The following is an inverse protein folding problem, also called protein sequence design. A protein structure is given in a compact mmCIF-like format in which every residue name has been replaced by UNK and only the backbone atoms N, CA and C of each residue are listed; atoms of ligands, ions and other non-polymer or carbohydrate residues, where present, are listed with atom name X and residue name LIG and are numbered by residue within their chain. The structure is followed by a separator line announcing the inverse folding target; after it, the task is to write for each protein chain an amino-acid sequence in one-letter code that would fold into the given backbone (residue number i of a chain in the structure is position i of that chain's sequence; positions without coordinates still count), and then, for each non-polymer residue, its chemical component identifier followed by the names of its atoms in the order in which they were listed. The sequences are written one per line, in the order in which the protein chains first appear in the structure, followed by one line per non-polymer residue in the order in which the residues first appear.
data_IF_816103662925
#
_entry.id   IF_816103662925
#
_cell.length_a   1.000
_cell.length_b   1.000
_cell.length_c   1.000
_cell.angle_alpha   90.00
_cell.angle_beta   90.00
_cell.angle_gamma   90.00
#
_symmetry.space_group_name_H-M   'P 1'
#
loop_
_entity.id
_entity.type
_entity.pdbx_description
1 polymer ?
#
# COMPACT_ATOMS: atom_id res chain seq x y z
N UNK A 1 23.00 1.97 44.17
CA UNK A 1 23.72 3.34 43.47
C UNK A 1 21.85 3.99 42.68
N UNK A 2 21.17 4.51 43.20
CA UNK A 2 19.52 4.56 42.56
C UNK A 2 20.29 5.93 41.08
N UNK A 3 19.84 5.09 39.82
CA UNK A 3 19.46 5.30 38.64
C UNK A 3 19.10 6.54 38.63
N UNK A 4 19.83 7.48 37.94
CA UNK A 4 19.03 9.12 37.40
C UNK A 4 18.14 8.54 36.36
N UNK A 5 16.64 9.06 35.97
CA UNK A 5 15.52 9.18 34.91
C UNK A 5 16.39 9.22 34.21
N UNK A 6 17.77 9.82 32.99
CA UNK A 6 18.37 9.81 32.39
C UNK A 6 19.25 8.08 32.21
N UNK A 7 19.49 8.22 32.89
CA UNK A 7 19.93 6.46 32.91
C UNK A 7 19.02 5.54 32.91
N UNK A 8 17.32 5.45 33.16
CA UNK A 8 16.48 4.54 33.18
C UNK A 8 16.58 4.68 31.85
N UNK A 9 16.11 5.61 31.40
CA UNK A 9 15.69 6.66 29.69
C UNK A 9 16.73 5.39 28.59
N UNK A 10 18.27 5.50 29.25
CA UNK A 10 19.02 5.11 28.07
C UNK A 10 19.53 3.46 28.72
N UNK A 11 18.17 2.63 29.48
CA UNK A 11 18.12 1.47 29.42
C UNK A 11 16.90 1.06 28.57
N UNK A 12 16.17 1.81 27.99
CA UNK A 12 15.17 1.39 27.62
C UNK A 12 15.96 0.87 26.12
N UNK A 13 14.93 -0.63 25.64
CA UNK A 13 15.13 -1.08 24.50
C UNK A 13 15.39 0.33 23.61
N UNK A 14 16.76 -0.17 22.74
CA UNK A 14 17.29 0.40 21.21
C UNK A 14 15.91 0.28 20.50
N UNK A 15 15.74 1.21 19.66
CA UNK A 15 14.58 1.25 18.82
C UNK A 15 13.12 0.90 19.81
N UNK A 16 12.96 1.28 20.69
CA UNK A 16 11.90 1.43 21.56
C UNK A 16 10.50 2.55 20.66
N UNK A 17 9.18 2.23 20.66
CA UNK A 17 8.30 3.12 20.80
C UNK A 17 7.77 3.28 21.72
N UNK A 18 7.56 4.16 22.47
CA UNK A 18 6.49 4.38 23.49
C UNK A 18 4.84 5.82 23.21
N UNK A 19 4.35 5.20 23.77
CA UNK A 19 3.25 6.89 24.01
C UNK A 19 3.67 7.24 25.41
N UNK A 20 3.04 8.56 25.41
CA UNK A 20 3.25 9.48 26.63
C UNK A 20 2.83 9.03 28.11
N UNK A 21 1.39 8.10 27.65
CA UNK A 21 0.76 7.12 28.33
C UNK A 21 1.89 6.73 29.07
N UNK A 22 2.97 5.03 28.11
CA UNK A 22 3.42 3.88 28.79
C UNK A 22 4.57 4.59 29.37
N UNK A 23 5.11 6.10 28.92
CA UNK A 23 6.36 6.24 29.15
C UNK A 23 5.89 6.94 30.99
N UNK A 24 4.64 7.55 30.74
CA UNK A 24 3.97 7.81 32.38
C UNK A 24 4.30 6.63 33.14
N UNK A 25 3.69 5.89 32.98
CA UNK A 25 3.12 4.40 33.73
C UNK A 25 4.44 3.94 34.27
N UNK A 26 6.02 3.97 33.43
CA UNK A 26 7.18 3.82 33.29
C UNK A 26 7.91 4.78 34.55
N UNK A 27 7.42 5.70 34.67
CA UNK A 27 7.76 6.84 36.03
C UNK A 27 8.64 7.97 35.28
N UNK A 28 8.10 8.42 33.95
CA UNK A 28 8.92 9.68 33.05
C UNK A 28 7.71 10.29 33.37
N UNK A 29 8.27 11.85 33.85
CA UNK A 29 7.31 13.23 33.26
C UNK A 29 7.77 13.98 32.55
N UNK A 30 6.80 14.74 31.88
CA UNK A 30 7.08 15.59 30.54
C UNK A 30 7.91 16.13 30.67
N UNK A 31 8.61 16.68 32.13
CA UNK A 31 9.97 17.22 31.88
C UNK A 31 11.04 16.41 31.32
N UNK A 32 11.01 15.09 32.03
CA UNK A 32 12.19 14.01 31.35
C UNK A 32 12.07 13.80 29.91
N UNK A 33 10.63 13.76 29.38
CA UNK A 33 10.57 13.45 27.91
C UNK A 33 10.52 14.82 27.49
N UNK A 34 11.07 15.94 27.52
CA UNK A 34 11.62 17.19 26.99
C UNK A 34 12.56 16.81 26.76
N UNK A 35 13.45 16.84 28.56
CA UNK A 35 14.79 17.43 28.20
C UNK A 35 15.40 15.68 27.58
N UNK A 36 14.95 14.67 27.30
CA UNK A 36 15.13 13.42 26.34
C UNK A 36 15.10 14.01 24.96
N UNK A 37 14.03 14.32 24.69
CA UNK A 37 14.53 15.41 23.28
C UNK A 37 15.12 15.80 22.58
N UNK A 38 15.65 16.59 23.72
CA UNK A 38 16.95 18.02 23.55
C UNK A 38 18.13 17.02 23.32
N UNK A 39 18.24 15.99 24.42
CA UNK A 39 19.39 15.52 24.04
C UNK A 39 19.64 14.00 23.52
N UNK A 40 18.40 14.14 22.30
CA UNK A 40 18.51 13.21 20.74
C UNK A 40 18.22 11.91 21.33
N UNK A 41 18.19 11.47 22.83
CA UNK A 41 17.66 10.27 23.63
C UNK A 41 16.41 9.31 22.80
N UNK A 42 15.36 10.54 23.03
CA UNK A 42 13.93 10.27 22.35
C UNK A 42 14.26 11.61 21.36
N UNK A 43 13.29 10.69 20.16
CA UNK A 43 12.51 11.58 19.15
C UNK A 43 11.06 11.66 19.32
N UNK A 44 10.31 13.40 19.79
CA UNK A 44 8.88 13.63 20.14
C UNK A 44 8.39 13.18 18.46
N UNK A 45 7.19 12.50 18.09
CA UNK A 45 6.52 12.12 17.11
C UNK A 45 5.59 12.34 16.67
N UNK A 46 5.10 13.46 17.64
CA UNK A 46 3.74 13.79 18.19
C UNK A 46 2.21 13.24 18.73
N UNK A 47 1.29 13.31 18.81
CA UNK A 47 0.00 12.98 19.51
C UNK A 47 0.77 11.89 20.74
N UNK A 48 1.93 12.95 21.41
CA UNK A 48 2.71 12.17 22.77
C UNK A 48 3.05 10.60 21.94
N UNK A 49 3.50 10.74 20.88
CA UNK A 49 4.54 9.49 20.83
C UNK A 49 5.91 9.72 20.47
N UNK A 50 7.43 8.95 21.20
CA UNK A 50 8.18 9.07 21.37
C UNK A 50 9.18 7.91 20.74
N UNK A 51 10.52 7.82 20.37
CA UNK A 51 11.01 6.78 20.51
C UNK A 51 12.68 6.84 19.99
N UNK A 52 13.45 5.81 20.48
CA UNK A 52 14.69 5.77 20.65
C UNK A 52 15.55 5.02 19.49
N UNK A 53 16.06 5.88 18.32
CA UNK A 53 16.82 5.49 17.42
C UNK A 53 15.86 4.58 16.51
N UNK A 54 16.44 4.91 15.20
CA UNK A 54 15.14 5.06 14.49
C UNK A 54 15.10 3.72 13.77
N UNK A 55 15.65 3.13 13.36
CA UNK A 55 15.53 1.60 12.48
C UNK A 55 14.55 0.58 12.66
N UNK A 56 14.78 0.40 14.05
CA UNK A 56 13.07 -1.08 14.41
C UNK A 56 12.02 0.08 14.59
N UNK A 57 12.21 1.31 15.16
CA UNK A 57 11.11 2.10 15.68
C UNK A 57 10.25 2.81 14.99
N UNK A 58 10.39 2.65 13.54
CA UNK A 58 9.33 2.83 12.49
C UNK A 58 8.50 2.06 12.56
N UNK A 59 8.93 -0.08 12.45
CA UNK A 59 7.98 -1.08 12.42
C UNK A 59 6.52 -0.71 13.73
N UNK A 60 7.73 -0.88 14.78
CA UNK A 60 6.45 -0.72 16.35
C UNK A 60 5.43 0.23 16.47
N UNK A 61 6.40 1.80 15.47
CA UNK A 61 5.20 2.51 15.32
C UNK A 61 4.37 2.39 14.90
N UNK A 62 4.74 1.57 13.84
CA UNK A 62 3.66 1.29 12.66
C UNK A 62 2.80 0.48 13.01
N UNK A 63 2.87 -0.62 13.82
CA UNK A 63 2.08 -2.22 14.43
C UNK A 63 1.51 -1.32 15.82
N UNK A 64 1.97 -0.19 16.11
CA UNK A 64 1.36 0.41 17.43
C UNK A 64 -0.22 1.52 16.18
N UNK A 65 0.28 1.96 15.34
CA UNK A 65 -0.66 2.96 14.77
C UNK A 65 -1.73 2.10 14.03
N UNK A 66 -1.20 1.30 13.30
CA UNK A 66 -1.96 0.30 12.97
C UNK A 66 -3.19 -0.32 13.80
N UNK A 67 -2.83 -0.80 14.59
CA UNK A 67 -3.79 -1.48 16.06
C UNK A 67 -4.88 -0.52 16.58
N UNK A 68 -3.94 0.86 16.90
CA UNK A 68 -5.23 1.74 17.40
C UNK A 68 -6.22 2.34 16.48
N UNK A 69 -5.30 2.66 15.06
CA UNK A 69 -6.58 3.21 14.10
C UNK A 69 -7.45 2.46 13.34
N UNK A 70 -6.83 0.84 13.69
CA UNK A 70 -7.54 0.12 12.60
C UNK A 70 -8.59 0.11 10.85
N UNK A 71 -7.64 0.92 10.28
CA UNK A 71 -7.96 1.65 9.24
C UNK A 71 -6.47 1.81 8.32
N UNK A 72 -5.53 1.32 8.41
CA UNK A 72 -4.27 1.25 7.74
C UNK A 72 -3.61 0.27 7.55
N UNK A 73 -2.95 -0.07 6.08
CA UNK A 73 -2.11 -1.63 5.59
C UNK A 73 -0.87 -0.91 5.06
N UNK A 74 0.23 -1.75 5.05
CA UNK A 74 0.98 -1.89 3.92
C UNK A 74 0.75 -2.59 3.11
N UNK A 75 0.58 -1.68 1.72
CA UNK A 75 0.23 -2.06 0.51
C UNK A 75 1.20 -1.60 -0.99
N UNK A 76 0.08 -1.40 -1.68
CA UNK A 76 0.43 -1.08 -3.46
C UNK A 76 2.07 -1.54 -3.82
N UNK A 77 3.41 -0.51 -4.15
CA UNK A 77 4.53 -1.34 -4.89
C UNK A 77 5.72 -1.75 -3.54
N UNK A 78 5.08 -1.65 -2.27
CA UNK A 78 5.79 -2.11 -1.28
C UNK A 78 5.60 -3.47 -0.94
N UNK A 79 4.27 -4.00 -0.93
CA UNK A 79 3.95 -5.79 -0.86
C UNK A 79 4.12 -6.30 -2.65
N UNK A 80 4.43 -5.31 -3.44
CA UNK A 80 4.80 -6.48 -4.51
C UNK A 80 6.46 -6.58 -4.52
N UNK A 81 7.04 -5.62 -4.10
CA UNK A 81 8.92 -5.69 -3.92
C UNK A 81 8.99 -6.55 -3.34
N UNK A 82 7.92 -6.79 -1.88
CA UNK A 82 8.73 -7.76 -0.79
C UNK A 82 7.83 -9.18 -1.70
N UNK A 83 7.42 -9.29 -2.55
CA UNK A 83 6.46 -10.58 -1.62
C UNK A 83 6.72 -10.91 -4.09
N UNK A 84 6.82 -10.01 -4.58
CA UNK A 84 6.73 -10.91 -5.89
C UNK A 84 7.81 -10.32 -6.89
N UNK A 85 9.03 -9.30 -6.38
CA UNK A 85 10.42 -8.98 -6.71
C UNK A 85 10.34 -7.67 -7.15
N UNK A 86 9.04 -7.11 -7.03
CA UNK A 86 9.38 -5.69 -7.94
C UNK A 86 10.16 -4.44 -7.20
N UNK A 87 10.87 -3.57 -8.22
CA UNK A 87 11.46 -2.36 -7.59
C UNK A 87 11.16 -1.64 -6.53
N UNK A 88 12.14 -1.94 -5.44
CA UNK A 88 12.03 -1.07 -4.04
C UNK A 88 11.40 0.28 -4.52
N UNK A 89 10.15 0.90 -3.78
CA UNK A 89 9.46 2.26 -4.01
C UNK A 89 10.30 2.80 -2.92
N UNK A 90 10.42 3.92 -3.12
CA UNK A 90 11.60 5.15 -2.77
C UNK A 90 10.85 5.07 -1.37
N UNK A 91 9.93 5.07 -0.72
CA UNK A 91 9.45 5.03 1.23
C UNK A 91 8.19 3.91 0.78
N UNK A 92 7.98 3.29 2.36
CA UNK A 92 6.98 2.17 2.58
C UNK A 92 5.55 2.77 2.10
N UNK A 93 4.93 2.52 1.52
CA UNK A 93 3.63 2.83 0.64
C UNK A 93 2.26 2.04 2.11
N UNK A 94 1.85 2.89 3.09
CA UNK A 94 0.93 3.18 3.74
C UNK A 94 -0.33 2.99 3.38
N UNK A 95 -1.17 2.59 3.33
CA UNK A 95 -2.89 2.63 2.69
C UNK A 95 -3.71 2.83 3.96
N UNK A 96 -4.40 3.99 3.73
CA UNK A 96 -5.40 4.43 4.79
C UNK A 96 -6.72 4.55 4.30
N UNK A 97 -7.84 4.16 4.63
CA UNK A 97 -9.32 4.49 4.65
C UNK A 97 -9.60 5.42 4.51
N UNK A 98 -9.08 6.09 5.73
CA UNK A 98 -9.56 7.57 6.14
C UNK A 98 -9.16 8.43 5.36
N UNK A 99 -10.15 9.66 4.52
CA UNK A 99 -10.05 10.26 3.51
C UNK A 99 -8.87 11.59 3.72
N UNK A 100 -8.43 11.54 5.59
CA UNK A 100 -7.65 12.74 6.12
C UNK A 100 -7.23 12.17 7.37
N UNK A 101 -6.48 11.49 7.70
CA UNK A 101 -5.92 10.70 9.10
C UNK A 101 -4.89 11.73 9.49
N UNK A 102 -4.65 11.98 10.53
CA UNK A 102 -3.67 12.89 11.17
C UNK A 102 -2.89 11.73 11.59
N UNK A 103 -1.38 11.48 10.86
CA UNK A 103 -0.76 10.79 11.19
C UNK A 103 0.24 10.95 12.30
N UNK A 104 0.83 9.58 12.64
CA UNK A 104 2.08 10.05 13.68
C UNK A 104 3.10 11.14 13.16
N UNK A 105 3.64 12.40 13.64
CA UNK A 105 4.61 12.65 13.29
C UNK A 105 5.89 11.88 12.91
N UNK A 106 6.62 10.43 13.38
CA UNK A 106 6.89 9.49 13.14
C UNK A 106 7.29 9.47 11.92
N UNK A 107 5.87 9.22 11.13
CA UNK A 107 6.04 8.65 9.68
C UNK A 107 6.23 10.61 9.02
N UNK A 108 5.86 11.41 9.28
CA UNK A 108 6.10 12.68 8.77
C UNK A 108 7.87 12.60 8.97
N UNK A 109 7.99 12.79 9.78
CA UNK A 109 9.86 12.88 9.98
C UNK A 109 10.79 11.82 9.44
N UNK A 110 10.42 10.69 9.67
CA UNK A 110 11.31 9.49 8.83
C UNK A 110 11.49 9.92 7.61
N UNK A 111 10.59 10.62 6.74
CA UNK A 111 10.49 10.43 5.53
C UNK A 111 10.42 9.21 4.57
N UNK A 112 10.19 7.73 5.12
CA UNK A 112 10.47 6.76 4.98
C UNK A 112 8.73 6.44 4.47
N UNK A 113 7.91 6.66 5.16
CA UNK A 113 6.58 6.64 4.75
C UNK A 113 6.09 7.43 4.19
N UNK A 114 5.50 6.79 2.98
CA UNK A 114 4.25 7.48 1.83
C UNK A 114 2.59 6.96 3.00
N UNK A 115 1.98 7.58 2.64
CA UNK A 115 0.93 7.87 3.07
C UNK A 115 -0.13 7.82 1.52
N UNK A 116 -0.79 6.87 1.82
CA UNK A 116 -1.47 6.90 0.53
C UNK A 116 -3.35 6.56 0.95
N UNK A 117 -4.31 7.65 0.58
CA UNK A 117 -5.71 7.58 0.63
C UNK A 117 -5.94 6.26 -0.16
N UNK A 118 -6.68 5.11 0.63
CA UNK A 118 -7.36 4.26 -0.20
C UNK A 118 -8.61 4.44 -0.59
N UNK A 119 -8.62 4.52 -1.67
CA UNK A 119 -10.28 4.84 -2.74
C UNK A 119 -10.96 3.78 -3.22
N UNK A 120 -10.20 2.47 -3.09
CA UNK A 120 -10.47 1.26 -3.94
C UNK A 120 -11.78 0.45 -3.55
N UNK A 121 -11.71 0.46 -2.05
CA UNK A 121 -12.85 -0.35 -1.40
C UNK A 121 -13.60 0.47 -0.40
N UNK A 122 -15.02 0.05 0.01
CA UNK A 122 -15.28 0.77 1.42
C UNK A 122 -14.65 1.14 2.41
N UNK A 123 -14.91 1.86 2.93
CA UNK A 123 -13.92 2.31 4.27
C UNK A 123 -14.89 1.23 5.31
N UNK A 124 -16.19 0.53 5.43
CA UNK A 124 -17.04 -0.28 6.21
C UNK A 124 -15.34 -2.02 6.24
N UNK A 125 -14.99 -2.47 5.38
CA UNK A 125 -14.47 -3.44 4.82
C UNK A 125 -13.14 -3.44 5.04
N UNK A 126 -11.98 -2.13 5.91
CA UNK A 126 -10.92 -3.13 6.32
C UNK A 126 -10.42 -3.99 6.95
N UNK A 127 -11.53 -4.82 7.84
CA UNK A 127 -11.66 -5.74 8.74
C UNK A 127 -12.05 -7.04 7.88
N UNK A 128 -12.78 -6.85 6.41
CA UNK A 128 -13.26 -7.84 5.74
C UNK A 128 -12.40 -8.52 4.94
N UNK A 129 -12.12 -9.86 5.58
CA UNK A 129 -11.37 -10.91 4.92
C UNK A 129 -11.53 -10.87 3.40
N UNK A 130 -12.68 -10.58 2.33
CA UNK A 130 -12.57 -10.56 0.94
C UNK A 130 -12.08 -9.65 0.61
N UNK A 131 -11.41 -8.26 1.47
CA UNK A 131 -10.93 -7.34 0.91
C UNK A 131 -9.15 -7.77 0.76
N UNK A 132 -8.83 -8.36 0.68
CA UNK A 132 -7.61 -8.96 0.64
C UNK A 132 -6.43 -8.23 1.78
N UNK A 133 -6.90 -7.91 3.46
CA UNK A 133 -5.71 -7.79 3.81
C UNK A 133 -5.59 -8.82 5.12
N UNK A 134 -4.32 -9.17 5.10
CA UNK A 134 -3.88 -10.50 6.09
C UNK A 134 -2.94 -9.54 7.41
N UNK A 135 -3.10 -10.25 8.52
CA UNK A 135 -2.18 -10.06 9.59
C UNK A 135 -0.94 -10.79 9.81
N UNK A 136 0.07 -9.80 9.91
CA UNK A 136 1.51 -10.62 9.68
C UNK A 136 2.61 -9.99 10.45
N UNK A 137 3.27 -11.08 11.35
CA UNK A 137 4.04 -10.21 12.41
C UNK A 137 3.14 -9.09 13.47
N UNK A 138 1.95 -9.00 13.74
CA UNK A 138 1.15 -7.60 13.93
C UNK A 138 1.36 -6.58 13.30
N UNK A 139 0.90 -6.49 12.08
CA UNK A 139 1.19 -5.72 10.95
C UNK A 139 -0.01 -5.99 10.21
N UNK A 140 -0.55 -5.22 9.80
CA UNK A 140 -1.32 -5.33 8.47
C UNK A 140 -1.10 -5.06 7.03
N UNK A 141 -1.53 -6.11 6.15
CA UNK A 141 -0.82 -5.49 5.15
C UNK A 141 -1.38 -6.28 3.97
N UNK A 142 -1.75 -5.46 2.59
CA UNK A 142 -2.38 -6.30 1.46
C UNK A 142 -1.58 -7.48 1.02
N UNK A 143 -2.65 -8.51 0.46
CA UNK A 143 -2.58 -9.31 -0.26
C UNK A 143 -1.85 -9.17 -1.71
N UNK A 144 -0.98 -9.91 -1.95
CA UNK A 144 -0.49 -9.92 -3.77
C UNK A 144 -1.76 -9.62 -4.35
N UNK A 145 -2.40 -9.35 -4.48
CA UNK A 145 -4.25 -8.94 -5.55
C UNK A 145 -4.24 -7.77 -5.21
N UNK A 146 -4.31 -7.62 -3.61
CA UNK A 146 -4.55 -6.18 -3.17
C UNK A 146 -3.42 -4.78 -4.11
N UNK A 147 -2.57 -5.80 -3.49
CA UNK A 147 -1.36 -4.68 -3.81
C UNK A 147 -1.23 -4.66 -4.93
N UNK A 148 -1.40 -5.58 -6.07
CA UNK A 148 -1.69 -4.52 -7.09
C UNK A 148 -2.79 -3.67 -8.03
N UNK A 149 -4.18 -4.09 -7.50
CA UNK A 149 -5.12 -2.79 -7.24
C UNK A 149 -4.62 -1.81 -6.90
N UNK A 150 -4.29 -1.50 -5.54
CA UNK A 150 -3.42 -0.74 -5.11
C UNK A 150 -2.49 0.40 -6.06
N UNK A 151 -1.81 -0.90 -6.55
CA UNK A 151 -0.95 -0.18 -7.56
C UNK A 151 -1.40 0.43 -8.79
N UNK A 152 -2.33 0.10 -8.81
CA UNK A 152 -2.78 0.40 -10.24
C UNK A 152 -3.64 1.34 -9.83
N UNK A 153 -4.10 1.87 -8.66
CA UNK A 153 -5.02 3.15 -8.88
C UNK A 153 -3.86 4.48 -8.70
N UNK A 154 -2.69 4.04 -8.28
CA UNK A 154 -1.24 4.69 -7.97
C UNK A 154 -0.29 5.08 -9.54
N UNK A 155 -0.82 4.31 -11.02
CA UNK A 155 -0.49 4.18 -11.91
C UNK A 155 -0.12 5.94 -12.46
N UNK A 156 0.62 6.72 -12.26
CA UNK A 156 0.87 7.74 -12.93
C UNK A 156 2.05 7.74 -14.26
N UNK A 157 2.57 6.93 -14.82
CA UNK A 157 3.42 6.95 -15.65
C UNK A 157 3.92 5.47 -16.30
N UNK A 158 4.36 5.68 -17.64
CA UNK A 158 4.90 4.50 -17.83
C UNK A 158 5.57 3.08 -17.56
N UNK A 159 6.24 3.41 -16.38
CA UNK A 159 7.59 2.88 -15.37
C UNK A 159 6.37 1.79 -14.32
N UNK A 160 5.47 2.87 -14.18
CA UNK A 160 3.92 2.41 -13.04
C UNK A 160 3.58 1.11 -13.49
N UNK A 161 3.44 1.24 -14.96
CA UNK A 161 2.93 -0.04 -16.04
C UNK A 161 4.05 -1.03 -16.24
N UNK A 162 4.91 -0.75 -16.45
CA UNK A 162 5.87 -1.71 -16.59
C UNK A 162 6.05 -2.83 -15.72
N UNK A 163 6.27 -2.41 -14.20
CA UNK A 163 5.96 -2.70 -12.93
C UNK A 163 5.26 -3.41 -12.35
N UNK A 164 3.66 -3.05 -12.61
CA UNK A 164 2.65 -3.85 -12.57
C UNK A 164 2.69 -4.87 -13.54
N UNK A 165 2.56 -4.83 -14.91
CA UNK A 165 2.58 -5.84 -15.95
C UNK A 165 4.55 -7.20 -15.02
N UNK A 166 5.13 -6.72 -14.97
CA UNK A 166 6.30 -7.75 -14.30
C UNK A 166 5.55 -8.44 -13.07
N UNK A 167 5.05 -7.35 -12.28
CA UNK A 167 4.52 -7.87 -11.26
C UNK A 167 3.28 -8.90 -10.98
N UNK A 168 2.34 -8.93 -12.42
CA UNK A 168 1.47 -9.83 -12.48
C UNK A 168 1.63 -11.10 -12.79
N UNK A 169 2.95 -10.80 -13.97
CA UNK A 169 3.99 -12.48 -14.14
C UNK A 169 4.37 -13.45 -13.08
N UNK A 170 4.48 -12.47 -11.86
CA UNK A 170 5.22 -13.36 -10.71
C UNK A 170 3.43 -13.45 -9.87
N UNK A 171 2.74 -13.45 -10.08
CA UNK A 171 1.38 -13.95 -9.33
C UNK A 171 1.49 -15.54 -9.48
N UNK A 172 1.26 -16.23 -8.17
CA UNK A 172 1.01 -17.48 -7.85
C UNK A 172 -0.19 -17.80 -8.19
N UNK A 173 -0.65 -19.22 -8.62
CA UNK A 173 -2.37 -19.61 -8.42
C UNK A 173 -3.11 -19.23 -7.28
N UNK A 174 -2.76 -19.55 -6.30
CA UNK A 174 -3.27 -19.17 -4.68
C UNK A 174 -3.35 -18.08 -4.76
N UNK A 175 -2.65 -16.59 -5.59
CA UNK A 175 -3.30 -15.15 -5.32
C UNK A 175 -3.90 -14.60 -6.47
N UNK A 176 -4.18 -15.86 -7.27
CA UNK A 176 -5.35 -15.58 -8.46
C UNK A 176 -6.85 -16.04 -8.12
N UNK A 177 -6.87 -16.80 -7.62
CA UNK A 177 -8.16 -17.18 -6.63
C UNK A 177 -8.39 -15.91 -5.41
N UNK A 178 -7.65 -15.36 -4.50
CA UNK A 178 -8.08 -14.18 -3.98
C UNK A 178 -8.36 -12.80 -5.23
N UNK A 179 -7.73 -13.21 -6.11
CA UNK A 179 -7.96 -11.70 -7.08
C UNK A 179 -9.26 -11.75 -7.75
N UNK A 180 -10.14 -12.30 -7.95
CA UNK A 180 -11.57 -12.33 -8.34
C UNK A 180 -12.56 -11.78 -7.25
N UNK A 181 -11.87 -12.31 -5.77
CA UNK A 181 -12.90 -11.65 -4.98
C UNK A 181 -12.40 -9.93 -4.59
N UNK A 182 -11.16 -9.75 -4.40
CA UNK A 182 -10.76 -8.50 -4.63
C UNK A 182 -11.28 -7.74 -5.87
N UNK A 183 -10.99 -7.98 -6.76
CA UNK A 183 -11.50 -7.13 -7.84
C UNK A 183 -13.19 -6.91 -7.60
N UNK A 184 -13.93 -8.17 -7.27
CA UNK A 184 -15.53 -7.82 -7.11
C UNK A 184 -15.80 -6.87 -5.92
N UNK A 185 -14.77 -6.82 -5.31
CA UNK A 185 -14.77 -5.88 -3.83
C UNK A 185 -14.30 -4.14 -4.42
N UNK A 186 -13.63 -4.46 -5.37
CA UNK A 186 -13.19 -3.12 -5.81
C UNK A 186 -14.31 -2.44 -6.82
N UNK A 187 -13.84 -0.62 -6.07
CA UNK A 187 -15.31 0.15 -6.53
C UNK A 187 -15.22 0.95 -7.60
N UNK A 188 -13.64 1.09 -7.51
CA UNK A 188 -12.91 1.84 -8.71
C UNK A 188 -13.21 1.23 -10.10
N UNK A 189 -13.94 1.65 -11.14
CA UNK A 189 -14.18 1.65 -12.29
C UNK A 189 -12.65 1.48 -13.19
N UNK A 190 -12.02 2.73 -12.81
CA UNK A 190 -10.41 3.04 -13.67
C UNK A 190 -9.83 1.75 -13.08
N UNK A 191 -9.42 1.33 -11.87
CA UNK A 191 -8.77 0.31 -11.26
C UNK A 191 -8.93 -1.06 -12.32
N UNK A 192 -10.03 -1.65 -11.99
CA UNK A 192 -10.95 -2.83 -12.73
C UNK A 192 -10.50 -2.74 -14.16
N UNK A 193 -10.76 -1.23 -15.13
CA UNK A 193 -10.23 -1.67 -16.65
C UNK A 193 -8.65 -1.55 -16.65
N UNK A 194 -8.04 -0.49 -16.09
CA UNK A 194 -6.59 -1.17 -16.44
C UNK A 194 -5.86 -2.22 -15.80
N UNK A 195 -6.62 -2.57 -14.62
CA UNK A 195 -6.41 -4.12 -14.54
C UNK A 195 -6.11 -5.14 -15.78
N UNK A 196 -7.32 -5.33 -15.94
CA UNK A 196 -7.92 -6.13 -17.73
C UNK A 196 -7.25 -5.64 -18.39
N UNK A 197 -6.77 -4.43 -18.54
CA UNK A 197 -6.22 -3.79 -19.88
C UNK A 197 -4.30 -4.62 -19.55
N UNK A 198 -4.20 -4.60 -18.72
CA UNK A 198 -2.72 -4.84 -18.42
C UNK A 198 -2.24 -6.74 -18.34
N UNK A 199 -3.31 -7.11 -17.84
CA UNK A 199 -3.63 -8.14 -17.65
C UNK A 199 -3.94 -8.86 -19.31
N UNK A 200 -4.27 -8.10 -20.08
CA UNK A 200 -3.88 -8.57 -21.70
C UNK A 200 -2.69 -8.21 -22.10
N UNK A 201 -1.82 -7.72 -21.62
CA UNK A 201 -0.20 -7.53 -21.44
C UNK A 201 0.50 -8.63 -21.20
N UNK A 202 -0.08 -9.61 -20.40
CA UNK A 202 1.02 -10.61 -19.57
C UNK A 202 0.63 -11.47 -20.21
N UNK A 203 -0.46 -12.38 -20.49
CA UNK A 203 -0.65 -13.70 -21.51
C UNK A 203 -1.65 -13.86 -21.55
N UNK A 204 -2.05 -15.27 -22.69
CA UNK A 204 -3.46 -15.22 -23.09
C UNK A 204 -4.13 -15.92 -22.08
N UNK A 205 -3.61 -16.52 -20.81
CA UNK A 205 -4.47 -16.72 -20.22
C UNK A 205 -5.12 -15.86 -19.23
N UNK A 206 -3.67 -15.33 -18.58
CA UNK A 206 -4.74 -13.62 -18.11
C UNK A 206 -5.54 -12.80 -18.72
N UNK A 207 -5.30 -12.93 -20.23
CA UNK A 207 -6.49 -12.14 -21.24
C UNK A 207 -7.56 -13.10 -21.38
N UNK A 208 -7.73 -14.17 -21.05
CA UNK A 208 -8.92 -15.45 -21.41
C UNK A 208 -9.07 -15.69 -19.75
N UNK A 209 -9.26 -15.59 -18.50
CA UNK A 209 -9.58 -15.45 -17.14
C UNK A 209 -10.46 -14.11 -17.04
N UNK A 210 -9.23 -13.10 -17.65
CA UNK A 210 -10.51 -12.01 -17.79
C UNK A 210 -11.77 -11.89 -18.34
N UNK A 211 -11.68 -12.54 -19.58
CA UNK A 211 -12.77 -12.49 -20.36
C UNK A 211 -14.20 -13.40 -19.99
N UNK A 212 -13.93 -14.41 -19.26
CA UNK A 212 -14.89 -14.85 -18.51
C UNK A 212 -15.22 -14.20 -17.47
N UNK A 213 -14.85 -13.26 -17.15
CA UNK A 213 -15.15 -12.69 -15.55
C UNK A 213 -16.06 -11.80 -15.64
N UNK A 214 -17.19 -11.93 -14.75
CA UNK A 214 -18.96 -10.94 -15.10
C UNK A 214 -18.37 -9.81 -14.80
N UNK A 215 -17.19 -9.26 -13.98
CA UNK A 215 -16.95 -8.27 -13.22
C UNK A 215 -16.56 -7.09 -14.57
N UNK A 216 -15.61 -8.07 -15.81
CA UNK A 216 -15.23 -7.28 -17.22
C UNK A 216 -16.76 -6.64 -17.72
N UNK A 217 -17.73 -7.34 -17.90
CA UNK A 217 -18.85 -6.87 -18.64
C UNK A 217 -19.61 -6.03 -18.09
N UNK A 218 -19.82 -6.21 -16.68
CA UNK A 218 -20.62 -4.79 -16.16
C UNK A 218 -19.51 -3.51 -15.79
N UNK A 219 -18.50 -3.65 -15.89
CA UNK A 219 -17.29 -2.41 -15.31
C UNK A 219 -16.99 -1.55 -16.70
N UNK A 220 -17.96 -1.86 -17.81
CA UNK A 220 -17.62 -1.14 -19.62
C UNK A 220 -18.94 -0.07 -19.31
N UNK A 221 -18.76 0.84 -18.53
CA UNK A 221 -19.48 2.31 -18.34
C UNK A 221 -19.07 2.87 -19.59
N UNK A 222 -19.69 4.41 -19.72
CA UNK A 222 -19.71 5.19 -21.13
C UNK A 222 -18.40 6.36 -20.69
N UNK A 223 -17.78 6.15 -19.87
CA UNK A 223 -16.53 7.49 -19.17
C UNK A 223 -15.06 6.39 -20.06
N UNK A 224 -14.59 7.33 -20.63
CA UNK A 224 -12.98 7.11 -21.24
C UNK A 224 -12.41 7.40 -19.62
N UNK A 225 -10.98 6.77 -19.63
CA UNK A 225 -10.07 7.54 -18.91
C UNK A 225 -8.51 7.26 -19.54
N UNK A 226 -7.63 7.95 -19.47
CA UNK A 226 -6.57 8.32 -19.78
C UNK A 226 -5.22 8.72 -18.54
N UNK A 227 -4.05 8.06 -19.10
CA UNK A 227 -3.25 8.11 -18.32
C UNK A 227 -1.95 9.35 -18.87
N UNK A 228 -1.94 9.48 -20.20
CA UNK A 228 -1.41 10.40 -21.23
C UNK A 228 -1.57 11.15 -21.96
N UNK A 229 -1.71 12.74 -22.46
CA UNK A 229 -1.64 13.09 -24.17
C UNK A 229 -0.74 13.40 -24.63
N UNK A 230 -0.05 13.26 -25.75
CA UNK A 230 -0.79 12.19 -26.64
C UNK A 230 -0.75 10.85 -25.86
N UNK A 231 -2.06 9.87 -26.10
CA UNK A 231 -1.81 8.33 -26.22
C UNK A 231 -2.54 7.91 -26.89
N UNK A 232 -2.52 6.42 -27.36
CA UNK A 232 -3.62 5.43 -28.04
C UNK A 232 -4.68 5.26 -27.23
N UNK A 233 -5.51 5.31 -27.59
CA UNK A 233 -6.95 5.22 -27.32
C UNK A 233 -7.44 3.10 -27.45
N UNK A 234 -7.60 2.60 -26.34
CA UNK A 234 -7.68 0.99 -26.70
C UNK A 234 -9.41 0.89 -26.25
N UNK A 235 -9.97 0.36 -27.31
CA UNK A 235 -11.46 0.59 -27.52
C UNK A 235 -12.15 -0.40 -26.11
N UNK A 236 -11.47 -1.74 -26.43
CA UNK A 236 -11.90 -3.24 -25.25
C UNK A 236 -12.13 -2.90 -24.28
N UNK A 237 -11.14 -1.64 -23.53
CA UNK A 237 -10.72 -1.49 -21.96
C UNK A 237 -11.71 0.07 -21.47
N UNK A 238 -11.62 1.00 -23.11
CA UNK A 238 -12.09 2.22 -23.14
C UNK A 238 -11.25 3.54 -22.36
N UNK A 239 -9.90 2.97 -22.39
CA UNK A 239 -8.59 3.31 -22.10
C UNK A 239 -7.95 4.26 -22.79
N UNK A 240 -7.16 5.10 -22.45
CA UNK A 240 -6.03 5.84 -23.42
C UNK A 240 -4.46 5.90 -22.75
N UNK A 241 -3.63 4.88 -23.15
CA UNK A 241 -2.52 4.39 -23.04
C UNK A 241 -1.35 5.16 -23.69
N UNK A 242 0.08 5.09 -22.92
CA UNK A 242 1.28 5.66 -23.92
C UNK A 242 1.46 4.55 -25.33
N UNK A 243 1.61 5.14 -26.33
CA UNK A 243 2.11 4.00 -27.56
C UNK A 243 3.03 3.52 -27.36
N UNK A 244 3.93 3.78 -26.54
CA UNK A 244 5.14 2.90 -25.89
C UNK A 244 4.91 1.59 -25.53
N UNK A 245 3.79 1.76 -24.67
CA UNK A 245 3.25 0.29 -24.19
C UNK A 245 2.64 -0.26 -24.73
N UNK A 246 2.07 -0.52 -26.19
CA UNK A 246 1.71 -0.81 -26.75
C UNK A 246 2.46 -1.84 -27.80
N UNK A 247 3.49 -0.93 -27.73
CA UNK A 247 4.91 -1.71 -28.80
C UNK A 247 5.78 -2.21 -27.86
N UNK A 248 6.20 -1.64 -26.46
CA UNK A 248 7.02 -2.92 -25.71
C UNK A 248 6.29 -4.28 -25.01
N UNK A 249 5.32 -3.95 -25.04
CA UNK A 249 3.98 -5.21 -24.72
C UNK A 249 2.67 -5.41 -25.53
N UNK A 250 3.08 -6.58 -26.38
CA UNK A 250 1.63 -6.72 -27.40
C UNK A 250 0.74 -7.24 -26.41
N UNK A 251 -0.71 -7.49 -27.07
CA UNK A 251 -1.60 -7.87 -26.74
C UNK A 251 -1.97 -8.68 -26.47
N UNK A 252 -2.25 -10.25 -25.90
CA UNK A 252 -2.62 -10.94 -26.18
C UNK A 252 -4.26 -10.71 -26.40
N UNK A 253 -4.90 -10.93 -27.47
CA UNK A 253 -6.00 -10.79 -27.98
C UNK A 253 -7.26 -11.98 -27.89
N UNK A 254 -7.89 -12.11 -26.31
CA UNK A 254 -8.42 -13.44 -25.49
C UNK A 254 -10.12 -13.88 -26.92
N UNK A 255 -10.48 -12.84 -28.16
CA UNK A 255 -10.57 -13.31 -29.40
C UNK A 255 -10.23 -12.43 -30.56
N UNK A 256 -9.92 -13.41 -31.58
CA UNK A 256 -10.07 -12.83 -33.08
C UNK A 256 -11.27 -11.59 -33.09
N UNK A 257 -11.49 -10.69 -32.97
CA UNK A 257 -12.18 -9.41 -33.69
C UNK A 257 -11.19 -9.15 -34.58
N UNK A 258 -11.40 -9.75 -36.24
CA UNK A 258 -10.96 -8.99 -37.50
C UNK A 258 -11.76 -7.75 -37.80
#
# INVERSE_FOLDING_TARGET
MKMTKMQKMNQLPVHAVMTTKELRQRGFTNQDLTRAGKEGVLVHYGYGVWARHVPLCLYEALKTFQKESQSCHIGGRTILHLLLGAPEPERIQLFDHREAGKYPNAFNYSGRIQTVPCRIFNDEYFFDECCGIIERDGLYWSTPARALLESIDMIGNLDDCRIIIRAMEQLKEMDMDDLGEVLECCQREKVKRWFFYLASKVSRDWAWACTRDSVVRKVLSNSIYSLHTPGMYVPDFKITVPEELEREFPRYMPFGLS
#
